data_IF_294873437702
#
_entry.id   IF_294873437702
#
_cell.length_a   1.000
_cell.length_b   1.000
_cell.length_c   1.000
_cell.angle_alpha   90.00
_cell.angle_beta   90.00
_cell.angle_gamma   90.00
#
_symmetry.space_group_name_H-M   'P 1'
#
loop_
_entity.id
_entity.type
_entity.pdbx_description
1 polymer ?
#
# COMPACT_ATOMS: atom_id res chain seq x y z
N UNK A 1 -10.33 23.56 12.33
CA UNK A 1 -9.65 22.60 11.28
C UNK A 1 -8.32 22.81 12.06
N UNK A 2 -7.56 21.71 12.65
CA UNK A 2 -6.15 21.99 13.45
C UNK A 2 -4.88 22.55 12.22
N UNK A 3 -4.62 23.08 12.02
CA UNK A 3 -3.59 23.57 10.83
C UNK A 3 -2.28 23.07 11.40
N UNK A 4 -1.74 22.04 10.39
CA UNK A 4 -0.42 21.11 10.25
C UNK A 4 0.56 22.43 11.17
N UNK A 5 1.69 22.34 11.74
CA UNK A 5 2.32 23.37 12.11
C UNK A 5 3.34 23.18 11.20
N UNK A 6 3.64 21.65 10.69
CA UNK A 6 4.81 21.35 9.43
C UNK A 6 4.40 20.32 8.92
N UNK A 7 5.25 20.01 7.99
CA UNK A 7 4.96 18.56 6.58
C UNK A 7 5.56 17.55 7.17
N UNK A 8 6.63 17.66 7.96
CA UNK A 8 7.68 16.69 8.42
C UNK A 8 6.48 15.20 8.52
N UNK A 9 7.37 13.98 8.36
CA UNK A 9 6.48 12.56 8.50
C UNK A 9 5.87 12.37 9.91
N UNK A 10 6.60 12.50 10.84
CA UNK A 10 6.02 12.64 12.45
C UNK A 10 5.04 13.48 12.28
N UNK A 11 4.49 14.57 12.35
CA UNK A 11 3.78 15.24 12.49
C UNK A 11 2.68 14.76 11.32
N UNK A 12 2.97 14.56 10.09
CA UNK A 12 2.08 14.27 9.14
C UNK A 12 1.31 12.98 9.78
N UNK A 13 1.92 12.00 10.14
CA UNK A 13 1.77 10.69 10.39
C UNK A 13 0.60 11.13 11.74
N UNK A 14 1.04 11.73 12.69
CA UNK A 14 -0.14 11.88 13.63
C UNK A 14 -1.65 12.38 12.77
N UNK A 15 -1.46 13.45 12.14
CA UNK A 15 -2.54 14.18 11.75
C UNK A 15 -3.31 13.08 11.07
N UNK A 16 -2.57 12.84 9.86
CA UNK A 16 -3.42 11.66 9.46
C UNK A 16 -4.24 10.63 9.80
N UNK A 17 -3.40 9.59 10.39
CA UNK A 17 -3.59 9.14 11.82
C UNK A 17 -5.66 9.42 11.78
N UNK A 18 -5.32 10.37 12.73
CA UNK A 18 -6.65 11.50 13.13
C UNK A 18 -7.74 11.26 12.37
N UNK A 19 -7.55 11.85 11.30
CA UNK A 19 -8.06 12.10 10.35
C UNK A 19 -8.78 11.07 9.63
N UNK A 20 -8.23 10.09 9.39
CA UNK A 20 -8.46 8.87 8.73
C UNK A 20 -8.99 8.00 9.54
N UNK A 21 -9.23 7.70 10.89
CA UNK A 21 -10.04 7.15 11.85
C UNK A 21 -11.10 7.80 12.21
N UNK A 22 -10.98 8.80 11.85
CA UNK A 22 -12.57 9.93 11.86
C UNK A 22 -13.51 9.82 11.12
N UNK A 23 -13.53 8.88 9.70
CA UNK A 23 -13.53 8.42 8.85
C UNK A 23 -15.17 7.55 9.70
N UNK A 24 -16.48 7.86 8.91
CA UNK A 24 -17.34 6.77 9.44
C UNK A 24 -17.26 5.32 8.64
N UNK A 25 -17.91 4.18 8.70
CA UNK A 25 -17.83 2.82 8.21
C UNK A 25 -18.32 3.54 6.47
N UNK A 26 -19.86 4.44 6.89
CA UNK A 26 -20.12 4.21 5.56
C UNK A 26 -19.19 4.82 4.67
N UNK A 27 -18.98 6.22 5.03
CA UNK A 27 -17.67 6.85 4.09
C UNK A 27 -16.91 6.36 4.10
N UNK A 28 -15.74 5.47 4.51
CA UNK A 28 -15.09 4.47 3.85
C UNK A 28 -15.27 3.39 2.77
N UNK A 29 -16.56 2.75 3.25
CA UNK A 29 -16.73 2.15 2.06
C UNK A 29 -17.44 3.02 0.63
N UNK A 30 -17.79 4.55 1.04
CA UNK A 30 -17.99 5.03 -0.27
C UNK A 30 -16.99 5.40 -1.11
N UNK A 31 -15.67 5.86 -0.34
CA UNK A 31 -14.14 6.10 -1.10
C UNK A 31 -13.44 5.06 -1.13
N UNK A 32 -13.80 3.72 -0.59
CA UNK A 32 -13.18 2.24 -1.15
C UNK A 32 -13.63 1.98 -2.90
N UNK A 33 -15.47 2.20 -2.77
CA UNK A 33 -15.64 1.92 -4.24
C UNK A 33 -15.15 2.87 -5.37
N UNK A 34 -14.99 4.79 -4.73
CA UNK A 34 -14.77 5.41 -5.88
C UNK A 34 -13.21 4.94 -5.93
N UNK A 35 -12.16 4.79 -5.04
CA UNK A 35 -10.52 4.35 -4.95
C UNK A 35 -10.68 3.28 -6.32
N UNK A 36 -11.58 2.40 -6.22
CA UNK A 36 -11.69 0.98 -7.14
C UNK A 36 -11.79 1.24 -8.88
N UNK A 37 -12.71 2.55 -8.93
CA UNK A 37 -13.01 3.53 -10.15
C UNK A 37 -11.52 3.85 -10.20
N UNK A 38 -10.85 4.53 -9.99
CA UNK A 38 -9.47 4.88 -10.40
C UNK A 38 -8.42 4.07 -10.51
N UNK A 39 -8.52 3.05 -9.43
CA UNK A 39 -7.49 1.97 -9.61
C UNK A 39 -7.90 1.11 -11.03
N UNK A 40 -8.71 0.99 -11.46
CA UNK A 40 -9.31 0.52 -12.77
C UNK A 40 -8.11 1.04 -13.82
N UNK A 41 -7.62 2.62 -13.89
CA UNK A 41 -6.99 2.98 -15.06
C UNK A 41 -5.86 3.25 -14.98
N UNK A 42 -5.21 2.36 -13.75
CA UNK A 42 -3.95 2.10 -13.92
C UNK A 42 -3.71 1.41 -14.89
N UNK A 43 -2.72 1.60 -15.66
CA UNK A 43 -2.24 1.06 -17.07
C UNK A 43 -1.39 -0.31 -16.40
N UNK A 44 -2.11 -0.94 -15.81
CA UNK A 44 -1.14 -2.36 -15.66
C UNK A 44 -1.51 -3.57 -16.77
N UNK A 45 -2.53 -3.52 -17.26
CA UNK A 45 -2.90 -4.32 -18.52
C UNK A 45 -1.67 -4.82 -20.09
N UNK A 46 -1.33 -6.02 -19.89
CA UNK A 46 -0.04 -5.88 -20.42
C UNK A 46 0.99 -6.14 -20.40
N UNK A 47 1.06 -6.13 -19.00
CA UNK A 47 2.39 -6.67 -18.19
C UNK A 47 2.39 -7.70 -17.77
N UNK A 48 3.19 -9.03 -18.38
CA UNK A 48 3.46 -10.20 -18.14
C UNK A 48 3.42 -10.49 -16.91
N UNK A 49 2.56 -10.29 -15.91
CA UNK A 49 1.99 -10.11 -14.58
C UNK A 49 2.73 -11.62 -13.87
N UNK A 50 3.50 -11.99 -12.97
CA UNK A 50 3.21 -13.13 -12.33
C UNK A 50 2.59 -13.08 -10.10
N UNK A 51 3.11 -12.13 -10.27
CA UNK A 51 2.94 -11.86 -8.35
C UNK A 51 2.87 -10.70 -8.45
N UNK A 52 1.49 -10.40 -7.13
CA UNK A 52 1.59 -9.09 -6.75
C UNK A 52 1.97 -9.24 -5.13
N UNK A 53 2.28 -8.46 -4.02
CA UNK A 53 2.35 -8.15 -3.38
C UNK A 53 1.48 -6.94 -2.48
N UNK A 54 0.16 -7.45 -1.55
CA UNK A 54 -0.83 -7.01 -1.34
C UNK A 54 -1.02 -6.60 0.25
N UNK A 55 -1.26 -5.67 1.22
CA UNK A 55 -1.28 -5.42 2.44
C UNK A 55 -2.96 -5.75 2.60
N UNK A 56 -3.01 -6.18 3.67
CA UNK A 56 -3.84 -7.09 4.95
C UNK A 56 -4.59 -5.35 5.22
N UNK A 57 -5.61 -5.08 5.23
CA UNK A 57 -5.90 -3.30 5.82
C UNK A 57 -5.82 -3.70 6.98
N UNK A 58 -5.42 -2.75 8.23
CA UNK A 58 -5.43 -2.92 9.64
C UNK A 58 -6.86 -1.95 10.21
N UNK A 59 -7.64 -3.01 10.26
CA UNK A 59 -9.26 -2.48 10.38
C UNK A 59 -9.41 -1.41 11.52
N UNK A 60 -8.28 -1.45 12.52
CA UNK A 60 -8.73 -0.07 13.65
C UNK A 60 -7.83 0.46 13.02
N UNK A 61 -7.48 1.06 12.34
CA UNK A 61 -6.77 2.23 11.21
C UNK A 61 -7.36 2.96 10.16
N UNK A 62 -8.48 2.20 10.13
CA UNK A 62 -9.21 2.50 8.92
C UNK A 62 -8.11 2.48 7.35
N UNK A 63 -7.57 1.60 7.45
CA UNK A 63 -7.06 1.20 5.62
C UNK A 63 -7.86 1.01 4.27
N UNK A 64 -7.23 1.79 3.47
CA UNK A 64 -8.46 1.15 2.03
C UNK A 64 -8.42 -0.49 2.25
N UNK A 65 -9.87 -0.40 1.66
CA UNK A 65 -10.22 -2.20 1.44
C UNK A 65 -9.50 -2.70 0.44
N UNK A 66 -8.66 -3.82 0.49
CA UNK A 66 -7.90 -4.31 -0.60
C UNK A 66 -8.27 -5.33 -1.62
N UNK A 67 -9.88 -5.91 -1.07
CA UNK A 67 -10.21 -7.09 -1.58
C UNK A 67 -11.03 -7.26 -2.78
N UNK A 68 -10.95 -6.08 -3.28
CA UNK A 68 -11.78 -5.50 -4.91
C UNK A 68 -10.71 -5.24 -5.73
N UNK A 69 -8.98 -4.97 -5.01
CA UNK A 69 -7.96 -4.76 -5.88
C UNK A 69 -7.53 -5.85 -6.25
N UNK A 70 -7.60 -6.92 -5.61
CA UNK A 70 -7.44 -8.76 -5.47
C UNK A 70 -8.13 -9.19 -6.25
N UNK A 71 -9.50 -8.90 -6.13
CA UNK A 71 -10.33 -10.04 -7.13
C UNK A 71 -9.94 -9.23 -8.61
N UNK A 72 -10.06 -8.07 -8.70
CA UNK A 72 -9.89 -7.15 -9.81
C UNK A 72 -8.45 -7.89 -11.12
N UNK A 73 -7.20 -7.76 -10.07
CA UNK A 73 -6.06 -8.05 -10.80
C UNK A 73 -6.24 -9.66 -10.78
N UNK A 74 -6.67 -10.55 -10.25
CA UNK A 74 -7.22 -12.00 -9.94
C UNK A 74 -7.98 -12.73 -11.20
N UNK A 75 -9.17 -11.78 -11.46
CA UNK A 75 -10.21 -11.93 -12.13
C UNK A 75 -9.95 -11.19 -13.85
N UNK A 76 -9.96 -10.38 -13.87
CA UNK A 76 -9.93 -9.33 -15.00
C UNK A 76 -8.35 -8.44 -15.38
N UNK A 77 -7.16 -9.30 -14.82
CA UNK A 77 -6.26 -8.27 -15.34
C UNK A 77 -5.21 -9.49 -15.37
N UNK A 78 -5.27 -10.42 -14.85
CA UNK A 78 -4.41 -11.80 -14.92
C UNK A 78 -4.87 -12.92 -14.00
N UNK A 79 -5.53 -13.90 -14.82
CA UNK A 79 -6.26 -15.16 -14.39
C UNK A 79 -4.70 -15.90 -13.58
N UNK A 80 -4.91 -16.64 -12.08
CA UNK A 80 -3.96 -16.94 -12.19
C UNK A 80 -2.78 -15.87 -11.88
N UNK A 81 -3.23 -15.23 -10.97
CA UNK A 81 -2.24 -13.91 -10.72
C UNK A 81 -1.71 -14.49 -9.19
N UNK A 82 -0.56 -14.67 -8.83
CA UNK A 82 -0.21 -14.83 -7.20
C UNK A 82 -0.19 -13.76 -6.65
N UNK A 83 -1.30 -13.76 -5.59
CA UNK A 83 -1.19 -12.76 -4.36
C UNK A 83 -0.43 -13.10 -2.94
N UNK A 84 1.07 -12.56 -2.88
CA UNK A 84 1.26 -12.18 -1.96
C UNK A 84 1.13 -11.31 -0.46
N UNK A 85 0.97 -11.72 0.56
CA UNK A 85 0.79 -10.65 1.84
C UNK A 85 1.75 -10.68 2.43
N UNK A 86 1.87 -9.60 3.10
CA UNK A 86 3.38 -9.01 3.91
C UNK A 86 3.45 -10.36 5.46
N UNK A 87 4.23 -10.53 5.36
CA UNK A 87 5.01 -10.95 7.01
C UNK A 87 5.89 -10.07 7.40
N UNK A 88 5.79 -9.83 8.59
CA UNK A 88 6.70 -8.56 8.91
C UNK A 88 7.44 -8.98 10.28
N UNK A 89 9.25 -9.00 10.04
CA UNK A 89 9.79 -9.05 11.15
C UNK A 89 9.92 -7.89 12.24
N UNK A 90 9.59 -7.48 13.34
CA UNK A 90 9.95 -6.62 14.16
C UNK A 90 11.01 -6.54 14.59
N UNK A 91 12.05 -7.61 14.71
CA UNK A 91 13.59 -7.76 15.27
C UNK A 91 14.49 -7.11 13.95
N UNK A 92 14.49 -7.90 12.94
CA UNK A 92 15.63 -7.74 11.93
C UNK A 92 14.46 -6.10 11.50
N UNK A 93 13.55 -5.63 11.37
CA UNK A 93 12.78 -4.74 10.69
C UNK A 93 12.76 -5.34 9.15
N UNK A 94 13.14 -6.85 8.75
CA UNK A 94 12.57 -6.99 7.46
C UNK A 94 11.18 -7.30 7.19
N UNK A 95 10.60 -7.34 6.32
CA UNK A 95 9.56 -8.32 5.59
C UNK A 95 9.78 -8.87 4.27
N UNK A 96 8.32 -10.48 4.86
CA UNK A 96 9.04 -11.14 3.65
C UNK A 96 7.45 -10.89 3.04
N UNK A 97 7.41 -11.22 1.63
CA UNK A 97 6.16 -11.91 1.22
C UNK A 97 6.08 -13.19 0.68
N UNK A 98 4.51 -13.36 1.23
CA UNK A 98 4.15 -14.43 1.77
C UNK A 98 3.06 -15.23 0.72
N UNK A 99 3.41 -16.25 -0.01
CA UNK A 99 2.36 -16.69 -1.16
C UNK A 99 1.45 -17.83 0.01
N UNK A 100 0.10 -17.26 -0.07
CA UNK A 100 -0.76 -18.01 0.61
C UNK A 100 -0.86 -19.54 -0.10
N UNK A 101 -0.75 -20.82 1.05
CA UNK A 101 -1.17 -22.75 0.62
C UNK A 101 -2.72 -22.46 1.26
N UNK A 102 -2.63 -23.91 0.39
CA UNK A 102 -4.23 -24.03 1.45
C UNK A 102 -4.42 -24.52 2.72
N UNK A 103 -3.67 -24.99 3.53
CA UNK A 103 -3.20 -25.10 5.13
C UNK A 103 -2.58 -23.43 5.66
N UNK A 104 -2.50 -22.06 5.10
CA UNK A 104 -2.12 -21.00 5.38
C UNK A 104 -3.18 -20.75 5.57
N UNK A 105 -2.82 -20.23 7.43
CA UNK A 105 -4.09 -19.42 8.03
C UNK A 105 -3.45 -17.95 8.28
N UNK A 106 -4.38 -17.16 8.47
CA UNK A 106 -4.04 -15.63 9.04
C UNK A 106 -4.36 -15.11 10.43
N UNK A 107 -3.47 -15.07 11.17
CA UNK A 107 -3.91 -14.48 12.33
C UNK A 107 -3.14 -13.12 12.73
N UNK A 108 -3.95 -12.45 13.84
CA UNK A 108 -3.31 -11.07 14.24
C UNK A 108 -2.09 -11.16 15.37
N UNK A 109 -1.27 -10.73 14.63
CA UNK A 109 -0.02 -10.20 15.55
C UNK A 109 0.19 -9.77 17.15
N UNK A 110 0.85 -9.67 17.66
CA UNK A 110 0.82 -8.43 19.16
C UNK A 110 0.81 -7.12 18.70
N UNK A 111 1.57 -6.88 17.19
CA UNK A 111 1.94 -5.07 16.80
C UNK A 111 0.01 -5.53 15.94
N UNK A 112 -1.03 -5.93 16.31
CA UNK A 112 -2.35 -5.59 15.46
C UNK A 112 -2.38 -5.82 13.83
N UNK A 113 -1.10 -6.65 13.83
CA UNK A 113 -1.22 -7.04 12.04
C UNK A 113 -2.08 -8.33 11.59
N UNK A 114 -2.69 -8.56 11.10
CA UNK A 114 -3.28 -9.86 10.12
C UNK A 114 -1.81 -10.17 9.78
N UNK A 115 -1.28 -11.57 9.65
CA UNK A 115 -0.33 -11.75 8.61
C UNK A 115 -0.85 -13.23 8.86
N UNK A 116 -0.14 -13.44 7.16
CA UNK A 116 -0.11 -14.89 7.23
C UNK A 116 0.46 -16.05 8.21
N UNK A 117 -0.01 -17.07 8.61
CA UNK A 117 0.81 -18.29 9.25
C UNK A 117 0.96 -19.19 8.14
N UNK A 118 2.66 -19.74 8.33
CA UNK A 118 2.57 -20.72 7.00
C UNK A 118 2.48 -20.37 5.77
N UNK A 119 2.67 -21.07 4.13
CA UNK A 119 2.66 -20.45 3.28
C UNK A 119 4.43 -20.20 2.38
N UNK A 120 4.08 -20.42 1.33
CA UNK A 120 5.60 -19.94 0.83
C UNK A 120 5.75 -18.43 0.43
N UNK A 121 7.30 -18.38 1.18
CA UNK A 121 8.08 -17.21 0.84
C UNK A 121 8.57 -16.99 -1.20
N UNK A 122 8.25 -15.73 -1.37
CA UNK A 122 8.55 -15.51 -2.64
C UNK A 122 9.72 -14.28 -2.55
N UNK A 123 10.57 -14.81 -3.57
CA UNK A 123 11.74 -13.32 -3.78
C UNK A 123 11.04 -12.00 -3.99
N UNK A 124 11.60 -11.18 -3.57
CA UNK A 124 11.28 -9.94 -3.52
C UNK A 124 11.46 -9.37 -5.48
N UNK A 125 12.56 -10.14 -5.80
CA UNK A 125 12.36 -9.59 -7.53
C UNK A 125 11.17 -10.68 -8.12
N UNK A 126 10.72 -11.25 -7.65
CA UNK A 126 9.69 -12.32 -8.55
C UNK A 126 8.13 -11.59 -8.40
N UNK A 127 8.49 -10.10 -7.32
CA UNK A 127 6.85 -9.29 -7.50
C UNK A 127 7.02 -8.40 -8.66
N UNK A 128 6.15 -8.22 -9.20
CA UNK A 128 5.39 -7.48 -10.28
C UNK A 128 4.57 -6.17 -9.42
N UNK A 129 4.00 -6.03 -8.62
CA UNK A 129 2.93 -5.16 -8.35
C UNK A 129 2.93 -5.04 -6.69
N UNK A 130 3.51 -3.86 -5.75
CA UNK A 130 2.68 -3.85 -4.78
C UNK A 130 2.43 -3.16 -4.70
N UNK A 131 0.80 -3.24 -3.21
CA UNK A 131 -0.06 -2.13 -3.10
C UNK A 131 0.83 -1.54 -1.83
N UNK A 132 0.87 -0.67 -1.36
CA UNK A 132 1.76 0.29 -0.61
C UNK A 132 0.65 1.10 0.62
N UNK A 133 0.24 0.43 1.75
CA UNK A 133 -0.52 1.28 2.43
C UNK A 133 0.60 2.48 3.09
N UNK A 134 -0.35 3.69 3.13
CA UNK A 134 -0.05 5.19 3.24
C UNK A 134 -0.75 5.55 3.87
N UNK A 135 -0.63 6.71 4.80
CA UNK A 135 -1.33 7.89 5.45
C UNK A 135 -1.60 9.22 4.60
N UNK A 136 -0.55 9.54 4.09
CA UNK A 136 -0.58 10.49 2.99
C UNK A 136 0.43 10.24 2.38
N UNK A 137 0.38 11.37 0.67
CA UNK A 137 1.65 11.30 -0.06
C UNK A 137 1.71 12.51 -0.67
N UNK A 138 2.84 13.40 -1.23
CA UNK A 138 2.90 14.21 -1.97
C UNK A 138 2.56 14.33 -3.22
N UNK A 139 2.39 15.38 -3.90
CA UNK A 139 2.84 15.81 -5.54
C UNK A 139 3.94 15.10 -6.15
N UNK A 140 4.98 14.83 -5.79
CA UNK A 140 6.08 13.62 -6.10
C UNK A 140 5.98 12.27 -5.86
N UNK A 141 4.76 12.21 -5.47
CA UNK A 141 4.59 10.75 -4.89
C UNK A 141 5.27 10.06 -3.90
N UNK A 142 5.79 11.10 -3.40
CA UNK A 142 6.80 10.87 -1.76
C UNK A 142 5.45 10.39 -0.79
N UNK A 143 5.85 9.34 -0.24
CA UNK A 143 4.66 8.71 1.33
C UNK A 143 5.37 9.01 2.40
N UNK A 144 4.38 8.93 3.62
CA UNK A 144 4.22 8.36 5.08
C UNK A 144 3.15 7.89 5.05
N UNK A 145 4.29 6.28 5.98
CA UNK A 145 3.40 5.26 6.23
C UNK A 145 3.64 5.63 7.96
N UNK A 146 3.75 3.97 8.30
CA UNK A 146 3.77 4.06 9.67
C UNK A 146 4.76 3.79 10.32
N UNK A 147 5.93 4.46 9.64
CA UNK A 147 7.33 4.81 10.23
C UNK A 147 8.52 3.73 11.13
N UNK A 148 8.19 2.83 10.30
CA UNK A 148 9.15 1.32 9.98
C UNK A 148 10.13 1.10 9.06
N UNK A 149 9.77 1.86 7.77
CA UNK A 149 10.36 1.29 6.46
C UNK A 149 10.52 -0.14 6.15
N UNK A 150 9.35 -1.07 6.80
CA UNK A 150 9.49 -2.19 5.70
C UNK A 150 9.19 -2.37 4.44
N UNK A 151 8.41 -1.39 4.14
CA UNK A 151 8.34 -1.31 2.50
C UNK A 151 9.47 -0.85 1.69
N UNK A 152 10.03 0.08 2.29
CA UNK A 152 11.35 1.08 1.67
C UNK A 152 12.62 0.08 1.04
N UNK A 153 12.75 -0.78 2.43
CA UNK A 153 13.69 -1.86 2.69
C UNK A 153 13.10 -3.52 1.94
N UNK A 154 11.63 -3.75 1.31
CA UNK A 154 11.74 -4.72 0.52
C UNK A 154 11.77 -3.79 -0.86
N UNK A 155 11.13 -3.07 -1.21
CA UNK A 155 11.19 -2.06 -2.52
C UNK A 155 12.52 -1.97 -3.03
N UNK A 156 13.36 -1.45 -2.27
CA UNK A 156 15.03 -1.73 -2.50
C UNK A 156 15.93 -3.33 -3.35
N UNK A 157 15.14 -4.25 -2.74
CA UNK A 157 15.09 -5.54 -3.07
C UNK A 157 14.15 -6.37 -4.21
N UNK A 158 13.82 -5.75 -4.72
CA UNK A 158 12.95 -5.53 -5.83
C UNK A 158 13.44 -5.63 -6.72
N UNK A 159 12.46 -5.34 -8.17
CA UNK A 159 13.26 -5.22 -9.84
C UNK A 159 12.72 -3.53 -9.42
N UNK A 160 13.73 -3.13 -10.25
CA UNK A 160 13.56 -1.26 -10.74
C UNK A 160 12.05 -1.08 -11.06
N UNK A 161 11.57 -2.09 -12.35
CA UNK A 161 10.77 -2.11 -12.61
C UNK A 161 9.33 -2.42 -12.29
N UNK A 162 9.34 -2.64 -10.82
CA UNK A 162 7.99 -2.90 -10.08
C UNK A 162 7.63 -2.48 -9.54
N UNK A 163 6.22 -2.52 -10.22
CA UNK A 163 5.09 -1.08 -9.79
C UNK A 163 4.49 -1.01 -8.79
N UNK A 164 4.52 0.22 -8.38
CA UNK A 164 4.41 0.78 -6.74
C UNK A 164 3.24 1.42 -6.78
N UNK A 165 1.74 1.07 -6.27
CA UNK A 165 0.66 1.42 -6.01
C UNK A 165 0.15 2.14 -4.80
N UNK A 166 -0.04 3.03 -4.72
CA UNK A 166 -0.69 3.86 -3.38
C UNK A 166 -2.36 3.51 -2.96
N UNK A 167 -2.66 3.34 -2.09
CA UNK A 167 -4.38 3.39 -1.99
C UNK A 167 -4.48 4.73 -0.92
N UNK A 168 -5.48 6.31 -1.24
CA UNK A 168 -5.76 6.90 -0.29
C UNK A 168 -7.00 7.51 -0.39
N UNK A 169 -7.43 7.78 0.85
CA UNK A 169 -8.50 8.25 1.03
C UNK A 169 -8.70 10.07 0.92
N UNK A 170 -7.44 10.08 1.03
CA UNK A 170 -7.50 12.00 1.01
C UNK A 170 -6.08 12.32 -0.05
N UNK A 171 -6.32 13.85 -0.52
CA UNK A 171 -5.64 14.05 -2.20
C UNK A 171 -4.15 14.14 -1.48
N UNK A 172 -2.94 14.25 -1.96
CA UNK A 172 -1.80 14.41 -2.15
C UNK A 172 -1.61 16.16 -1.28
N UNK A 173 -0.46 16.24 -0.10
CA UNK A 173 -0.59 17.18 0.25
C UNK A 173 1.24 18.18 -1.20
N UNK A 174 1.68 19.08 -0.30
CA UNK A 174 2.29 19.82 -1.73
C UNK A 174 3.47 19.03 -1.29
N UNK A 175 4.30 18.85 -0.46
CA UNK A 175 5.40 18.33 -0.44
C UNK A 175 5.58 18.03 0.83
N UNK A 176 6.46 16.64 1.25
CA UNK A 176 6.90 16.04 2.06
C UNK A 176 8.22 16.52 2.72
N UNK A 177 8.34 17.49 3.66
CA UNK A 177 10.12 18.04 4.36
C UNK A 177 11.26 16.82 4.37
N UNK A 178 11.37 16.12 5.06
CA UNK A 178 12.26 15.00 5.52
C UNK A 178 12.17 13.84 4.60
N UNK A 179 12.17 14.10 3.62
CA UNK A 179 12.43 12.71 2.79
C UNK A 179 13.59 12.61 2.46
N UNK A 180 14.02 11.46 2.15
CA UNK A 180 15.66 11.09 2.42
C UNK A 180 15.64 10.04 1.07
N UNK A 181 17.05 10.00 0.88
CA UNK A 181 17.36 9.06 -0.32
C UNK A 181 16.68 7.37 0.23
N UNK A 182 16.34 7.20 1.09
CA UNK A 182 15.68 5.55 1.61
C UNK A 182 14.18 5.51 1.14
N UNK A 183 13.72 7.01 0.91
CA UNK A 183 12.04 6.39 0.65
C UNK A 183 11.61 6.30 -0.68
N UNK A 184 11.35 5.47 -1.12
CA UNK A 184 11.05 4.34 -2.47
C UNK A 184 9.60 5.75 -3.11
N UNK A 185 9.49 6.27 -3.77
CA UNK A 185 8.35 7.11 -4.27
C UNK A 185 7.36 6.02 -5.16
N UNK A 186 6.07 6.45 -4.57
CA UNK A 186 4.95 5.66 -5.60
C UNK A 186 5.20 6.35 -7.17
N UNK A 187 4.60 4.90 -8.31
CA UNK A 187 4.23 5.10 -9.43
C UNK A 187 3.32 5.94 -9.66
N UNK A 188 2.07 5.12 -9.14
CA UNK A 188 0.62 5.56 -9.42
C UNK A 188 0.55 5.79 -7.84
N UNK A 189 -0.93 6.79 -7.47
CA UNK A 189 -1.96 6.37 -6.38
C UNK A 189 -3.19 6.98 -6.58
N UNK A 190 -3.81 5.98 -6.59
CA UNK A 190 -6.19 6.21 -6.72
C UNK A 190 -5.93 6.57 -5.14
N UNK A 191 -7.09 7.74 -5.49
CA UNK A 191 -7.83 8.33 -4.53
C UNK A 191 -9.47 8.32 -4.94
N UNK A 192 -10.09 8.75 -4.25
CA UNK A 192 -12.05 8.89 -5.06
C UNK A 192 -11.90 9.66 -5.70
N UNK A 193 -11.70 11.05 -5.75
CA UNK A 193 -11.36 11.80 -7.31
C UNK A 193 -10.55 11.66 -8.36
N UNK A 194 -9.68 11.25 -8.15
CA UNK A 194 -8.56 10.94 -9.09
C UNK A 194 -7.17 9.79 -9.35
N UNK A 195 -7.14 9.16 -10.19
CA UNK A 195 -5.57 8.71 -10.15
C UNK A 195 -4.72 9.49 -10.36
N UNK A 196 -3.07 9.42 -9.68
CA UNK A 196 -2.26 10.19 -9.35
C UNK A 196 -1.22 9.49 -10.54
N UNK A 197 -0.39 10.04 -11.31
CA UNK A 197 0.83 9.41 -12.11
C UNK A 197 1.58 10.30 -12.05
N UNK A 198 3.04 9.39 -11.14
CA UNK A 198 4.11 9.65 -10.99
C UNK A 198 5.37 9.26 -12.14
N UNK A 199 5.08 8.21 -12.84
CA UNK A 199 6.25 7.41 -13.96
C UNK A 199 6.37 8.32 -14.63
N UNK A 200 6.45 9.65 -14.44
CA UNK A 200 6.73 10.24 -15.93
C UNK A 200 7.52 11.82 -15.31
N UNK A 201 7.88 11.60 -14.02
CA UNK A 201 8.74 12.61 -13.19
C UNK A 201 10.35 12.29 -12.72
#
# INVERSE_FOLDING_TARGET
MDTLNSYNKKDLRAYYKKLRCSLTDEQARKMDQEIMIQFRKIPIQGKGLKAALIYIPISHTREVDTKQCIQYLQEEIKPGLQVAFPKTNFTTLDMDAILPEAATTFTETKHRLTEPDGGQKIAPGAIDVVLLPLLVFDQKGNRVGYGKGFYDRLLAKCRPDVLRIGLSYLPPITQIEDVTEFDIPLDYCATPDRLYDFTNQ
#
